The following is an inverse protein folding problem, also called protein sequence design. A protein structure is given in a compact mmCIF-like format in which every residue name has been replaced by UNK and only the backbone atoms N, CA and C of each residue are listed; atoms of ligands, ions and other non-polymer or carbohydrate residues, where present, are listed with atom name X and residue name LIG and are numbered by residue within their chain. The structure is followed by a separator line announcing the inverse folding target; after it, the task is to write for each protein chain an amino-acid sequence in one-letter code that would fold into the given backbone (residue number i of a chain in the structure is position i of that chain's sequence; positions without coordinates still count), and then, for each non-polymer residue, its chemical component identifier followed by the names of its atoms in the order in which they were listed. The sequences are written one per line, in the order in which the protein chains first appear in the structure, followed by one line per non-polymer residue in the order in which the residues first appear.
data_IF_912893310873
#
_entry.id   IF_912893310873
#
_cell.length_a   1.000
_cell.length_b   1.000
_cell.length_c   1.000
_cell.angle_alpha   90.00
_cell.angle_beta   90.00
_cell.angle_gamma   90.00
#
_symmetry.space_group_name_H-M   'P 1'
#
loop_
_entity.id
_entity.type
_entity.pdbx_description
1 polymer ?
#
# COMPACT_ATOMS: atom_id res chain seq x y z
N UNK A 1 8.14 8.36 3.22
CA UNK A 1 6.51 8.79 4.00
C UNK A 1 5.65 9.34 2.91
N UNK A 2 4.51 8.83 3.12
CA UNK A 2 3.54 9.12 1.74
C UNK A 2 2.58 10.43 2.89
N UNK A 3 2.15 11.13 2.32
CA UNK A 3 1.53 12.58 2.45
C UNK A 3 0.14 12.29 1.92
N UNK A 4 -0.02 12.10 0.96
CA UNK A 4 -1.30 12.02 0.00
C UNK A 4 -1.28 11.24 -1.26
N UNK A 5 -2.13 10.34 -2.06
CA UNK A 5 -2.20 10.30 -3.39
C UNK A 5 -3.55 11.04 -3.50
N UNK A 6 -4.04 11.25 -4.67
CA UNK A 6 -4.81 11.35 -5.72
C UNK A 6 -4.88 10.96 -7.19
N UNK A 7 -6.21 10.20 -7.24
CA UNK A 7 -6.74 9.94 -8.63
C UNK A 7 -7.61 10.49 -9.53
N UNK A 8 -7.62 10.08 -10.43
CA UNK A 8 -8.68 10.40 -11.40
C UNK A 8 -9.16 9.98 -13.18
N UNK A 9 -10.43 9.58 -13.62
CA UNK A 9 -10.51 9.13 -14.53
C UNK A 9 -9.59 7.55 -14.29
N UNK A 10 -9.65 6.42 -13.49
CA UNK A 10 -9.37 5.53 -13.41
C UNK A 10 -10.20 4.06 -13.11
N UNK A 11 -10.36 3.23 -13.74
CA UNK A 11 -11.38 2.39 -13.55
C UNK A 11 -13.22 2.63 -12.80
N UNK A 12 -12.91 2.66 -11.60
CA UNK A 12 -14.63 3.05 -11.09
C UNK A 12 -14.13 4.59 -10.42
N UNK A 13 -13.26 5.36 -10.43
CA UNK A 13 -12.98 6.33 -9.99
C UNK A 13 -13.50 7.46 -11.28
N UNK A 14 -14.16 8.72 -11.54
CA UNK A 14 -14.96 8.88 -12.49
C UNK A 14 -13.95 10.40 -12.07
N UNK A 15 -14.28 11.19 -10.89
CA UNK A 15 -13.98 12.56 -10.63
C UNK A 15 -12.65 12.12 -9.23
N UNK A 16 -11.83 13.25 -9.07
CA UNK A 16 -10.81 13.02 -8.61
C UNK A 16 -10.56 12.67 -7.24
N UNK A 17 -10.42 11.64 -6.55
CA UNK A 17 -10.52 11.60 -4.98
C UNK A 17 -9.17 11.19 -4.53
N UNK A 18 -8.95 11.80 -3.25
CA UNK A 18 -7.81 12.22 -2.69
C UNK A 18 -7.58 11.20 -1.56
N UNK A 19 -6.61 10.72 -1.06
CA UNK A 19 -6.50 9.57 -0.11
C UNK A 19 -5.56 10.39 0.87
N UNK A 20 -6.07 10.71 2.02
CA UNK A 20 -4.92 11.77 2.95
C UNK A 20 -4.51 11.03 4.07
N UNK A 21 -3.23 10.90 4.31
CA UNK A 21 -2.45 10.52 5.64
C UNK A 21 -1.46 11.96 6.18
N UNK A 22 -2.28 13.05 6.23
CA UNK A 22 -2.03 14.00 6.51
C UNK A 22 -2.80 13.96 7.88
N UNK A 23 -2.41 14.20 9.12
CA UNK A 23 -3.36 13.80 10.23
C UNK A 23 -4.23 15.20 10.42
N UNK A 24 -5.45 15.18 11.43
CA UNK A 24 -6.33 16.20 11.43
C UNK A 24 -5.94 17.08 12.77
N UNK A 25 -6.72 17.98 13.20
CA UNK A 25 -6.78 18.76 14.48
C UNK A 25 -7.16 17.56 15.96
N UNK A 26 -7.07 16.26 15.59
CA UNK A 26 -7.86 15.38 16.47
C UNK A 26 -6.30 14.71 17.78
N UNK A 27 -6.83 15.23 18.65
CA UNK A 27 -5.37 14.62 19.99
C UNK A 27 -5.77 12.98 20.45
N UNK A 28 -7.03 12.78 19.88
CA UNK A 28 -6.43 11.10 20.13
C UNK A 28 -5.45 10.25 19.32
N UNK A 29 -4.80 9.35 20.53
CA UNK A 29 -3.67 8.45 19.54
C UNK A 29 -2.57 9.03 19.23
N UNK A 30 -2.35 9.98 20.12
CA UNK A 30 -1.48 10.56 19.04
C UNK A 30 0.37 9.44 18.93
N UNK A 31 0.37 8.52 19.66
CA UNK A 31 1.27 7.40 19.61
C UNK A 31 0.87 6.93 17.51
N UNK A 32 -0.13 6.79 16.99
CA UNK A 32 -0.48 6.75 15.78
C UNK A 32 0.04 7.75 14.79
N UNK A 33 0.69 8.71 15.46
CA UNK A 33 1.22 9.57 14.29
C UNK A 33 2.66 9.43 14.32
N UNK A 34 3.29 9.90 13.10
CA UNK A 34 4.42 10.07 12.81
C UNK A 34 4.78 11.74 12.77
N UNK A 35 5.67 12.63 13.21
CA UNK A 35 6.09 13.89 13.76
C UNK A 35 6.83 14.62 12.77
N UNK A 36 6.36 15.32 11.74
CA UNK A 36 7.64 15.40 10.50
C UNK A 36 7.85 17.49 10.80
N UNK A 37 8.51 17.88 11.58
CA UNK A 37 8.59 19.53 11.56
C UNK A 37 7.43 19.55 12.44
N UNK A 38 6.65 20.70 12.15
CA UNK A 38 5.13 20.97 12.56
C UNK A 38 3.94 20.12 12.03
N UNK A 39 3.98 19.43 11.22
CA UNK A 39 2.92 18.48 10.38
C UNK A 39 3.18 17.36 11.36
N UNK A 40 1.82 16.56 11.31
CA UNK A 40 1.76 15.08 11.78
C UNK A 40 1.06 14.07 10.71
N UNK A 41 1.53 12.81 10.30
CA UNK A 41 1.05 11.78 9.52
C UNK A 41 0.34 10.74 10.08
N UNK A 42 0.02 10.38 9.83
CA UNK A 42 -0.90 8.75 9.82
C UNK A 42 -0.22 7.86 9.83
N UNK A 43 0.31 7.12 10.63
CA UNK A 43 0.83 5.30 10.38
C UNK A 43 0.10 4.41 9.79
N UNK A 44 -1.58 4.44 10.11
CA UNK A 44 -2.28 3.97 9.04
C UNK A 44 -3.54 4.56 9.12
N UNK A 45 -4.46 3.90 7.50
CA UNK A 45 -5.23 3.85 6.71
C UNK A 45 -5.81 2.84 6.37
N UNK A 46 -7.46 2.79 6.88
CA UNK A 46 -8.23 1.57 6.89
C UNK A 46 -9.69 1.89 5.59
N UNK A 47 -9.60 1.42 4.77
CA UNK A 47 -10.91 1.73 3.74
C UNK A 47 -11.73 0.67 3.60
N UNK A 48 -13.13 1.08 3.93
CA UNK A 48 -14.42 0.28 4.05
C UNK A 48 -15.36 0.38 3.21
N UNK A 49 -16.19 -0.61 2.83
CA UNK A 49 -17.50 0.15 1.88
C UNK A 49 -18.00 -1.06 1.59
N UNK A 50 -19.14 -0.92 0.31
CA UNK A 50 -19.65 -2.25 0.04
C UNK A 50 -18.82 -3.03 -0.81
N UNK A 51 -19.10 -4.25 -1.14
CA UNK A 51 -18.72 -5.15 -2.18
C UNK A 51 -19.00 -4.47 -3.68
N UNK A 52 -17.81 -4.18 -4.12
CA UNK A 52 -17.72 -3.48 -5.57
C UNK A 52 -18.03 -1.91 -5.64
N UNK A 53 -18.11 -1.49 -3.83
CA UNK A 53 -17.86 0.05 -4.09
C UNK A 53 -16.88 1.07 -4.62
N UNK A 54 -15.42 0.25 -5.01
CA UNK A 54 -14.44 0.76 -5.29
C UNK A 54 -13.34 0.81 -4.37
N UNK A 55 -12.99 -0.22 -2.92
CA UNK A 55 -11.89 -0.03 -2.41
C UNK A 55 -10.67 -0.15 -3.07
N UNK A 56 -10.68 -1.42 -4.11
CA UNK A 56 -9.57 -2.51 -4.58
C UNK A 56 -9.64 -1.72 -5.46
N UNK A 57 -9.91 -0.61 -6.29
CA UNK A 57 -9.85 0.48 -7.36
C UNK A 57 -8.56 1.54 -6.89
N UNK A 58 -9.34 2.11 -5.82
CA UNK A 58 -7.90 3.31 -5.15
C UNK A 58 -6.78 2.35 -4.59
N UNK A 59 -6.85 1.18 -4.51
CA UNK A 59 -5.41 0.72 -4.21
C UNK A 59 -4.09 0.05 -5.34
N UNK A 60 -5.62 -0.41 -6.41
CA UNK A 60 -5.07 -0.61 -7.77
C UNK A 60 -4.30 0.35 -9.02
N UNK A 61 -5.29 2.02 -8.27
CA UNK A 61 -4.80 3.20 -8.83
C UNK A 61 -3.34 3.60 -8.22
N UNK A 62 -2.73 3.40 -7.04
CA UNK A 62 -1.61 3.66 -6.31
C UNK A 62 -0.74 2.48 -6.97
N UNK A 63 -1.18 1.27 -7.24
CA UNK A 63 -0.19 0.05 -8.11
C UNK A 63 0.02 0.39 -9.37
N UNK A 64 -0.78 1.12 -9.81
CA UNK A 64 -0.80 1.48 -11.29
C UNK A 64 0.16 2.18 -11.72
N UNK A 65 0.38 3.48 -10.41
CA UNK A 65 1.17 4.52 -10.47
C UNK A 65 2.59 4.12 -10.24
N UNK A 66 2.99 3.32 -9.32
CA UNK A 66 3.97 2.95 -9.00
C UNK A 66 4.48 1.76 -9.42
N UNK A 67 3.87 0.54 -10.62
CA UNK A 67 4.50 0.23 -11.38
C UNK A 67 4.78 0.90 -12.86
N UNK A 68 3.87 1.82 -13.33
CA UNK A 68 3.99 2.71 -14.17
C UNK A 68 5.28 3.32 -14.24
N UNK A 69 5.67 4.30 -12.90
CA UNK A 69 7.23 5.01 -12.65
C UNK A 69 8.09 4.06 -12.96
N UNK A 70 8.22 2.69 -12.26
CA UNK A 70 9.39 1.58 -12.31
C UNK A 70 9.79 1.19 -13.53
N UNK A 71 8.32 0.88 -14.59
CA UNK A 71 8.87 0.12 -15.40
C UNK A 71 8.93 0.42 -17.26
N UNK A 72 8.12 2.26 -16.99
CA UNK A 72 7.74 2.47 -18.48
C UNK A 72 9.12 2.99 -19.14
N UNK A 73 10.37 3.06 -18.79
CA UNK A 73 11.62 3.73 -19.56
C UNK A 73 11.56 2.40 -20.34
N UNK A 74 11.17 1.41 -20.16
CA UNK A 74 11.24 -0.43 -20.84
C UNK A 74 10.04 -0.28 -22.19
N UNK A 75 9.32 0.52 -21.54
CA UNK A 75 8.06 0.29 -22.85
C UNK A 75 8.83 0.59 -24.27
N UNK A 76 8.30 -0.51 -24.82
CA UNK A 76 8.45 -0.16 -26.54
C UNK A 76 7.84 1.19 -27.10
N UNK A 77 8.42 1.78 -28.62
CA UNK A 77 7.89 2.64 -29.26
C UNK A 77 6.19 2.44 -29.29
N UNK A 78 5.69 3.39 -29.34
CA UNK A 78 4.19 3.00 -30.06
C UNK A 78 3.44 2.11 -29.07
N UNK A 79 3.70 1.34 -28.17
CA UNK A 79 3.09 0.46 -27.34
C UNK A 79 2.39 1.54 -26.22
N UNK A 80 0.77 0.66 -26.42
CA UNK A 80 0.12 1.64 -26.16
C UNK A 80 -0.20 1.56 -24.21
N UNK A 81 -0.24 2.27 -23.50
CA UNK A 81 -0.36 2.46 -22.17
C UNK A 81 -1.59 1.98 -21.50
N UNK A 82 -1.36 0.84 -20.76
CA UNK A 82 -2.33 -0.43 -20.76
C UNK A 82 -3.29 0.47 -19.37
N UNK A 83 -3.86 1.56 -19.38
CA UNK A 83 -4.47 2.06 -18.51
C UNK A 83 -5.95 1.82 -18.39
N UNK A 84 -6.38 1.74 -17.42
CA UNK A 84 -8.16 1.22 -17.56
C UNK A 84 -9.13 2.75 -16.98
N UNK A 85 -9.23 3.52 -17.85
CA UNK A 85 -10.21 4.70 -17.60
C UNK A 85 -11.57 4.54 -17.07
N UNK A 86 -12.45 5.51 -16.63
CA UNK A 86 -13.39 5.08 -15.68
C UNK A 86 -14.33 5.34 -17.03
N UNK A 87 -15.47 3.92 -17.10
CA UNK A 87 -16.07 3.51 -18.73
C UNK A 87 -17.46 4.21 -18.46
N UNK A 88 -18.34 4.40 -17.60
CA UNK A 88 -19.71 4.39 -17.54
C UNK A 88 -19.91 6.06 -18.45
N UNK A 89 -18.73 6.41 -18.85
CA UNK A 89 -19.38 8.06 -19.21
C UNK A 89 -19.09 8.16 -20.66
N UNK A 90 -19.14 9.21 -21.93
CA UNK A 90 -18.80 9.00 -22.87
C UNK A 90 -17.62 9.62 -23.03
N UNK A 91 -17.10 10.60 -22.16
CA UNK A 91 -16.14 11.24 -22.13
C UNK A 91 -14.77 11.00 -21.73
N UNK A 92 -15.35 10.35 -20.56
CA UNK A 92 -13.91 9.19 -19.91
C UNK A 92 -12.65 8.55 -20.51
N UNK A 93 -13.71 7.39 -21.54
CA UNK A 93 -12.34 6.72 -22.08
C UNK A 93 -11.48 7.57 -23.12
N UNK A 94 -12.15 8.71 -23.80
CA UNK A 94 -10.94 9.78 -24.08
C UNK A 94 -9.95 10.82 -23.02
N UNK A 95 -10.79 10.97 -22.61
CA UNK A 95 -9.88 11.72 -21.24
C UNK A 95 -8.90 11.32 -20.46
N UNK A 96 -7.39 11.76 -20.33
CA UNK A 96 -6.52 11.46 -19.83
C UNK A 96 -6.78 10.53 -18.13
N UNK A 97 -6.56 9.71 -17.61
CA UNK A 97 -6.33 9.17 -15.88
C UNK A 97 -5.08 9.97 -15.77
N UNK A 98 -5.45 10.61 -14.57
CA UNK A 98 -4.07 11.50 -13.54
C UNK A 98 -4.54 10.83 -12.27
N UNK A 99 -2.74 10.76 -12.30
CA UNK A 99 -1.64 10.68 -10.60
C UNK A 99 -1.39 11.57 -10.18
N UNK A 100 -1.72 11.95 -8.97
CA UNK A 100 -0.45 12.40 -8.20
C UNK A 100 -0.27 11.57 -6.52
N UNK A 101 1.17 11.84 -6.12
CA UNK A 101 1.68 11.64 -4.57
C UNK A 101 1.90 13.07 -4.54
N UNK A 102 2.04 13.03 -2.93
CA UNK A 102 2.71 14.24 -2.21
C UNK A 102 3.27 13.20 -1.23
N UNK A 103 4.77 13.36 -0.94
CA UNK A 103 5.72 12.03 0.10
C UNK A 103 6.95 12.87 0.19
N UNK A 104 7.55 12.35 1.51
CA UNK A 104 8.49 12.53 2.79
C UNK A 104 9.64 11.26 1.65
N UNK A 105 10.69 11.85 1.61
CA UNK A 105 12.01 10.85 1.04
C UNK A 105 13.42 11.51 2.03
N UNK A 106 14.33 11.05 2.35
CA UNK A 106 15.53 11.60 2.93
C UNK A 106 15.27 13.01 3.57
N UNK A 107 14.33 13.27 4.30
CA UNK A 107 13.92 14.93 4.67
C UNK A 107 13.00 15.68 3.98
N UNK A 108 13.30 15.69 2.53
CA UNK A 108 12.57 16.07 1.60
C UNK A 108 11.31 15.49 1.38
N UNK A 109 10.56 16.71 1.01
CA UNK A 109 9.13 16.42 -0.12
C UNK A 109 9.38 16.69 -0.86
N UNK A 110 8.20 15.91 -1.45
CA UNK A 110 8.27 15.86 -2.99
C UNK A 110 6.47 15.70 -3.56
N UNK A 111 6.56 16.63 -4.52
CA UNK A 111 4.96 16.30 -5.44
C UNK A 111 5.50 15.64 -6.57
N UNK A 112 4.74 14.56 -6.72
CA UNK A 112 5.22 14.20 -8.60
C UNK A 112 3.32 13.61 -9.02
N UNK A 113 3.92 14.10 -10.19
CA UNK A 113 2.23 13.58 -10.62
C UNK A 113 2.32 13.44 -12.02
N UNK A 114 1.32 13.13 -12.97
CA UNK A 114 1.44 12.70 -14.58
C UNK A 114 0.05 12.36 -15.01
N UNK A 115 -0.53 12.78 -16.07
CA UNK A 115 -1.56 12.39 -17.21
C UNK A 115 -1.67 11.55 -18.05
N UNK A 116 -1.79 10.44 -18.46
CA UNK A 116 -1.92 9.43 -19.52
C UNK A 116 -3.47 9.16 -20.59
N UNK A 117 -3.02 8.96 -21.28
CA UNK A 117 -4.08 8.62 -22.37
C UNK A 117 -3.74 7.19 -22.41
N UNK A 118 -4.12 6.24 -23.59
CA UNK A 118 -3.65 4.96 -23.83
C UNK A 118 -2.52 5.52 -24.80
N UNK A 119 -1.52 6.41 -25.41
CA UNK A 119 -0.47 6.53 -26.55
C UNK A 119 -0.03 7.42 -26.12
N UNK A 120 -0.35 8.25 -24.85
CA UNK A 120 0.87 9.26 -24.38
C UNK A 120 0.92 9.76 -22.93
N UNK A 121 1.52 10.19 -22.82
CA UNK A 121 2.13 10.56 -21.13
C UNK A 121 1.29 12.16 -21.58
N UNK A 122 0.69 12.88 -21.03
CA UNK A 122 0.12 14.58 -21.97
C UNK A 122 0.50 15.32 -20.56
N UNK A 123 0.90 15.17 -19.13
CA UNK A 123 1.18 15.82 -18.28
C UNK A 123 2.35 15.10 -17.20
N UNK A 124 3.90 15.44 -16.52
CA UNK A 124 4.93 14.84 -15.90
C UNK A 124 4.92 15.90 -15.33
N UNK A 125 4.94 15.96 -13.89
CA UNK A 125 5.69 17.32 -13.13
C UNK A 125 6.28 16.43 -12.13
N UNK A 126 7.65 17.13 -11.26
CA UNK A 126 8.25 16.87 -10.18
C UNK A 126 8.47 18.46 -9.49
N UNK A 127 7.82 18.43 -8.29
CA UNK A 127 8.08 19.46 -7.53
C UNK A 127 9.05 19.25 -6.37
N UNK A 128 9.88 19.31 -5.78
CA UNK A 128 10.08 19.11 -4.27
C UNK A 128 10.43 20.22 -3.74
N UNK A 129 10.79 20.34 -2.27
CA UNK A 129 10.21 21.40 -0.95
C UNK A 129 11.65 21.86 -0.49
N UNK A 130 12.97 22.33 -1.07
CA UNK A 130 14.03 22.16 0.05
C UNK A 130 13.48 23.30 0.97
N UNK A 131 14.10 23.38 1.97
CA UNK A 131 13.77 24.56 3.11
C UNK A 131 11.91 24.85 3.41
N UNK A 132 11.24 24.15 2.88
CA UNK A 132 9.61 24.39 2.40
C UNK A 132 9.04 25.05 1.67
N UNK A 133 10.21 25.52 0.71
CA UNK A 133 9.30 26.41 -0.74
C UNK A 133 9.61 25.21 -1.81
N UNK A 134 8.58 25.43 -2.44
CA UNK A 134 8.08 24.58 -3.81
C UNK A 134 9.47 25.13 -4.45
N UNK A 135 10.26 24.28 -5.20
CA UNK A 135 11.36 24.00 -6.53
C UNK A 135 10.33 23.04 -7.63
N UNK A 136 10.51 23.82 -8.68
CA UNK A 136 10.33 23.17 -10.05
C UNK A 136 11.96 22.11 -10.06
N UNK A 137 11.88 20.82 -10.53
CA UNK A 137 12.64 19.91 -11.32
C UNK A 137 12.57 19.77 -12.59
N UNK A 138 11.21 19.05 -12.94
CA UNK A 138 10.73 19.32 -14.25
C UNK A 138 9.05 19.11 -14.29
N UNK A 139 8.72 19.73 -15.70
CA UNK A 139 6.97 19.64 -15.65
C UNK A 139 7.45 19.57 -17.70
N UNK A 140 6.39 18.42 -18.06
CA UNK A 140 6.05 18.08 -19.39
C UNK A 140 4.49 18.54 -19.44
N UNK A 141 4.48 19.39 -20.62
CA UNK A 141 2.84 19.55 -21.01
C UNK A 141 2.98 18.88 -22.52
N UNK A 142 1.59 18.98 -22.80
CA UNK A 142 1.14 18.50 -23.96
C UNK A 142 2.10 17.52 -24.72
N UNK A 143 2.94 16.12 -24.04
CA UNK A 143 3.64 15.44 -24.59
C UNK A 143 4.94 15.84 -24.97
N UNK A 144 5.38 16.83 -25.31
CA UNK A 144 6.33 17.00 -25.58
C UNK A 144 7.29 18.94 -25.32
N UNK A 145 6.79 19.73 -24.52
CA UNK A 145 6.64 20.68 -24.11
C UNK A 145 7.44 20.61 -22.64
N UNK A 146 8.42 20.63 -22.43
CA UNK A 146 9.60 20.39 -21.49
C UNK A 146 10.23 22.07 -21.08
N UNK A 147 9.46 21.85 -19.67
CA UNK A 147 10.13 22.99 -18.56
C UNK A 147 11.28 22.35 -17.78
N UNK A 148 12.60 22.74 -17.37
CA UNK A 148 13.70 22.58 -16.23
C UNK A 148 13.98 23.78 -15.97
N UNK A 149 14.53 23.70 -14.50
CA UNK A 149 14.85 24.96 -13.40
C UNK A 149 15.90 24.33 -13.15
N UNK A 150 16.77 23.28 -13.37
CA UNK A 150 18.10 22.83 -12.57
C UNK A 150 18.86 21.95 -13.99
N UNK A 151 19.74 22.21 -14.07
CA UNK A 151 20.61 20.98 -14.53
C UNK A 151 20.35 20.68 -16.72
N UNK A 152 19.55 22.31 -16.93
CA UNK A 152 18.89 22.43 -18.18
C UNK A 152 19.55 21.54 -19.66
N UNK A 153 20.68 21.52 -19.75
CA UNK A 153 21.59 20.70 -20.59
C UNK A 153 21.60 19.32 -20.29
N UNK A 154 21.60 18.43 -19.49
CA UNK A 154 21.49 17.35 -18.71
C UNK A 154 19.80 16.73 -19.34
N UNK A 155 19.15 17.58 -18.82
CA UNK A 155 17.65 17.16 -18.60
C UNK A 155 17.19 17.15 -19.92
N UNK A 156 17.65 18.37 -21.11
CA UNK A 156 17.81 18.25 -22.51
C UNK A 156 17.92 17.10 -23.00
N UNK A 157 19.10 16.34 -22.96
CA UNK A 157 19.63 15.30 -23.47
C UNK A 157 18.80 13.84 -22.87
N UNK A 158 17.78 14.31 -21.98
CA UNK A 158 17.49 13.04 -21.46
C UNK A 158 15.79 13.12 -22.18
N UNK A 159 15.38 14.34 -21.96
CA UNK A 159 14.14 14.25 -23.17
C UNK A 159 13.73 13.74 -24.18
N UNK A 160 15.35 14.09 -25.22
CA UNK A 160 15.57 12.92 -26.31
C UNK A 160 15.55 12.13 -26.30
N UNK A 161 15.27 11.46 -25.23
CA UNK A 161 15.63 10.01 -24.84
C UNK A 161 14.19 9.38 -24.53
N UNK A 162 13.38 10.43 -24.25
CA UNK A 162 11.89 10.28 -23.36
C UNK A 162 10.53 10.15 -24.67
N UNK A 163 10.03 8.60 -24.98
CA UNK A 163 8.88 8.68 -26.29
C UNK A 163 7.43 9.07 -25.53
N UNK A 164 6.68 9.61 -26.51
CA UNK A 164 5.43 9.74 -25.50
C UNK A 164 4.70 8.78 -24.90
N UNK A 165 4.98 7.48 -24.85
CA UNK A 165 4.44 6.46 -24.23
C UNK A 165 5.48 6.15 -22.91
N UNK A 166 6.32 7.13 -22.43
CA UNK A 166 7.30 6.77 -21.31
C UNK A 166 7.49 8.22 -20.19
N UNK A 167 7.19 7.89 -19.01
CA UNK A 167 7.17 8.65 -18.07
C UNK A 167 9.38 8.98 -18.47
N UNK A 168 8.70 11.17 -17.86
CA UNK A 168 10.18 11.27 -17.88
C UNK A 168 11.09 10.52 -16.62
N UNK A 169 10.50 10.52 -15.38
CA UNK A 169 11.15 9.96 -14.47
C UNK A 169 11.67 8.98 -14.51
N UNK A 170 11.08 8.17 -15.19
CA UNK A 170 11.46 6.39 -15.15
C UNK A 170 12.62 6.67 -15.95
N UNK A 171 12.81 7.43 -17.16
CA UNK A 171 14.03 7.82 -18.31
C UNK A 171 14.73 8.01 -17.93
N UNK A 172 14.63 9.35 -16.87
CA UNK A 172 15.84 10.03 -15.92
C UNK A 172 16.44 9.43 -15.22
N UNK A 173 15.88 8.57 -14.35
CA UNK A 173 16.16 7.32 -13.35
C UNK A 173 16.61 6.27 -14.12
N UNK A 174 16.47 5.86 -15.35
CA UNK A 174 17.40 4.73 -15.95
C UNK A 174 18.36 5.28 -16.34
N UNK A 175 18.60 6.57 -16.62
CA UNK A 175 20.13 6.99 -16.59
C UNK A 175 20.71 8.05 -15.58
N UNK A 176 20.34 7.53 -14.25
CA UNK A 176 21.29 7.84 -13.10
C UNK A 176 20.73 9.49 -13.16
N UNK A 177 19.71 10.03 -13.23
CA UNK A 177 19.74 11.68 -12.83
C UNK A 177 19.85 11.79 -11.59
N UNK A 178 20.77 12.36 -11.42
CA UNK A 178 20.50 12.35 -9.63
C UNK A 178 19.24 12.87 -8.97
N UNK A 179 18.34 13.89 -8.98
CA UNK A 179 17.84 14.32 -8.52
C UNK A 179 16.80 13.55 -8.35
N UNK A 180 15.98 12.86 -9.10
CA UNK A 180 15.42 11.76 -9.25
C UNK A 180 15.29 10.69 -8.66
N UNK A 181 16.51 10.19 -8.42
CA UNK A 181 17.08 9.38 -7.89
C UNK A 181 16.49 8.74 -6.77
N UNK A 182 15.97 10.11 -4.97
CA UNK A 182 14.99 9.50 -4.37
C UNK A 182 13.94 9.42 -4.48
N UNK A 183 13.29 9.85 -5.67
CA UNK A 183 12.07 9.85 -5.75
C UNK A 183 11.78 8.53 -6.68
N UNK A 184 12.48 7.85 -7.33
CA UNK A 184 12.47 6.50 -7.42
C UNK A 184 12.50 5.26 -6.93
N UNK A 185 13.51 5.51 -5.77
CA UNK A 185 13.76 4.77 -4.38
C UNK A 185 12.65 4.36 -3.95
N UNK A 186 11.95 5.80 -3.57
CA UNK A 186 10.82 5.87 -2.72
C UNK A 186 9.72 5.12 -3.00
N UNK A 187 9.50 5.33 -4.75
CA UNK A 187 8.55 4.23 -5.10
C UNK A 187 8.90 2.45 -5.12
N UNK A 188 9.74 2.28 -5.68
CA UNK A 188 10.64 1.04 -5.40
C UNK A 188 10.63 0.19 -3.97
N UNK A 189 10.64 1.34 -2.97
CA UNK A 189 10.54 1.01 -1.68
C UNK A 189 8.76 0.40 -1.19
N UNK A 190 7.90 1.12 -1.51
CA UNK A 190 6.54 0.67 -1.60
C UNK A 190 6.50 -1.05 -2.24
N UNK A 191 6.02 -1.24 -0.72
CA UNK A 191 5.34 -2.80 -0.96
C UNK A 191 3.64 -3.10 -1.33
N UNK A 192 3.12 -3.28 -2.24
CA UNK A 192 1.97 -3.79 -2.74
C UNK A 192 1.53 -5.05 -2.74
N UNK A 193 0.46 -5.06 -1.81
CA UNK A 193 -0.26 -6.30 -1.79
C UNK A 193 -1.60 -6.48 -2.88
N UNK A 194 -1.83 -6.67 -3.97
CA UNK A 194 -2.89 -6.71 -4.85
C UNK A 194 -3.21 -7.69 -4.96
N UNK A 195 -4.67 -7.89 -5.60
CA UNK A 195 -4.67 -8.96 -6.64
C UNK A 195 -3.88 -9.20 -8.08
N UNK A 196 -3.34 -7.46 -8.24
CA UNK A 196 -2.19 -7.85 -9.66
C UNK A 196 -1.01 -7.77 -8.97
N UNK A 197 -0.40 -8.10 -7.88
CA UNK A 197 1.02 -7.92 -7.76
C UNK A 197 1.06 -9.01 -7.28
N UNK A 198 1.03 -10.09 -7.06
CA UNK A 198 0.56 -11.58 -6.51
C UNK A 198 1.92 -12.20 -6.10
N UNK A 199 2.76 -12.02 -7.38
CA UNK A 199 3.52 -13.13 -8.27
C UNK A 199 4.86 -13.00 -6.89
N UNK A 200 5.19 -11.38 -6.59
CA UNK A 200 6.24 -11.11 -6.32
C UNK A 200 6.46 -10.61 -4.34
N UNK A 201 5.58 -10.77 -3.75
CA UNK A 201 4.77 -10.01 -2.57
C UNK A 201 5.14 -10.49 -1.27
N UNK A 202 6.19 -11.78 -1.56
CA UNK A 202 6.75 -12.33 -0.05
C UNK A 202 8.03 -11.51 0.49
N UNK A 203 7.76 -10.43 1.61
CA UNK A 203 8.78 -10.03 1.84
C UNK A 203 9.75 -10.95 2.62
N UNK A 204 9.42 -11.95 2.46
CA UNK A 204 10.75 -13.60 3.31
C UNK A 204 11.41 -13.55 2.28
N UNK A 205 12.54 -13.50 2.15
CA UNK A 205 13.41 -13.68 1.12
C UNK A 205 14.15 -15.04 1.89
N UNK A 206 14.47 -16.06 0.70
CA UNK A 206 14.94 -17.37 1.65
C UNK A 206 16.44 -17.13 2.24
N UNK A 207 17.28 -16.24 1.94
CA UNK A 207 18.28 -15.47 2.47
C UNK A 207 18.10 -14.97 3.47
N UNK A 208 17.43 -14.41 4.00
CA UNK A 208 16.85 -13.68 5.57
C UNK A 208 16.67 -15.16 6.37
N UNK A 209 15.75 -15.76 6.24
CA UNK A 209 15.25 -16.63 6.98
C UNK A 209 16.60 -17.82 7.46
N UNK A 210 17.87 -18.03 6.46
CA UNK A 210 18.98 -18.14 7.14
C UNK A 210 19.44 -17.69 8.11
N UNK A 211 19.26 -16.59 9.04
CA UNK A 211 19.35 -15.87 9.88
C UNK A 211 18.89 -16.47 10.89
N UNK A 212 19.54 -16.95 12.29
CA UNK A 212 18.96 -17.46 13.29
C UNK A 212 18.27 -16.43 14.36
N UNK A 213 18.66 -15.62 13.83
CA UNK A 213 18.13 -14.10 15.01
C UNK A 213 16.63 -13.54 14.44
N UNK A 214 17.01 -13.73 12.97
CA UNK A 214 15.93 -13.13 11.94
C UNK A 214 14.33 -14.42 11.75
N UNK A 215 14.73 -15.72 12.13
CA UNK A 215 13.61 -16.92 12.33
C UNK A 215 13.05 -16.41 13.80
N UNK A 216 14.01 -16.62 14.76
CA UNK A 216 13.11 -16.04 15.67
C UNK A 216 12.55 -15.34 16.11
N UNK A 217 12.71 -14.01 15.76
CA UNK A 217 11.44 -12.83 15.35
C UNK A 217 9.83 -13.06 14.86
N UNK A 218 10.17 -13.68 13.87
CA UNK A 218 9.41 -14.17 13.04
C UNK A 218 8.74 -15.38 13.51
N UNK A 219 9.45 -16.20 14.03
CA UNK A 219 8.55 -16.92 15.03
C UNK A 219 7.79 -16.89 16.37
N UNK A 220 8.21 -15.38 16.71
CA UNK A 220 7.44 -14.53 17.63
C UNK A 220 6.19 -13.84 17.46
N UNK A 221 6.46 -13.86 16.59
CA UNK A 221 5.41 -13.33 15.87
C UNK A 221 4.05 -13.61 15.51
N UNK A 222 4.38 -14.81 14.59
CA UNK A 222 3.83 -16.07 15.08
C UNK A 222 2.70 -16.85 15.77
N UNK A 223 4.03 -16.46 17.09
CA UNK A 223 3.26 -17.24 17.92
C UNK A 223 2.25 -16.45 19.00
N UNK A 224 2.21 -14.90 18.68
CA UNK A 224 1.07 -14.21 18.73
C UNK A 224 -0.26 -14.81 18.13
N UNK A 225 -0.20 -14.83 16.95
CA UNK A 225 -1.68 -15.76 16.39
C UNK A 225 -2.19 -17.36 16.93
N UNK A 226 -1.36 -17.66 18.06
CA UNK A 226 -1.75 -19.09 18.55
C UNK A 226 -1.94 -20.04 17.70
N UNK A 227 -0.88 -20.11 16.99
CA UNK A 227 -0.70 -21.24 15.88
C UNK A 227 -0.13 -22.56 16.53
N UNK A 228 0.32 -22.85 17.53
CA UNK A 228 1.37 -23.65 18.61
C UNK A 228 2.38 -23.92 17.80
N UNK A 229 3.00 -22.71 17.06
CA UNK A 229 4.12 -22.76 16.15
C UNK A 229 5.68 -22.41 17.53
N UNK A 230 6.48 -23.12 17.76
CA UNK A 230 7.04 -22.45 18.99
C UNK A 230 8.59 -21.82 18.48
N UNK A 231 9.25 -22.76 17.33
CA UNK A 231 10.20 -21.87 16.12
C UNK A 231 10.21 -22.30 14.97
N UNK A 232 10.60 -21.78 13.87
CA UNK A 232 11.40 -22.16 12.99
C UNK A 232 12.59 -22.55 12.59
N UNK A 233 12.65 -23.98 11.68
CA UNK A 233 13.57 -24.09 11.41
C UNK A 233 14.30 -24.23 9.93
N UNK A 234 15.41 -24.45 9.43
CA UNK A 234 15.65 -24.70 7.88
C UNK A 234 15.66 -26.40 7.94
N UNK A 235 14.49 -26.37 7.01
CA UNK A 235 14.79 -27.85 6.50
C UNK A 235 16.45 -28.36 5.97
N UNK A 236 17.26 -29.77 6.64
CA UNK A 236 17.87 -30.36 6.22
C UNK A 236 18.05 -30.73 4.87
N UNK A 237 16.98 -31.16 4.29
CA UNK A 237 16.99 -31.91 2.99
C UNK A 237 16.60 -30.66 1.73
N UNK A 238 17.50 -30.82 0.87
CA UNK A 238 17.44 -30.04 -0.59
C UNK A 238 16.49 -30.11 -1.31
N UNK A 239 15.56 -29.06 -1.41
CA UNK A 239 14.02 -29.58 -1.58
C UNK A 239 14.52 -29.85 -3.07
N UNK A 240 13.53 -30.56 -3.82
CA UNK A 240 13.27 -30.98 -5.31
C UNK A 240 13.66 -30.13 -6.41
N UNK A 241 14.21 -29.92 -7.39
CA UNK A 241 14.23 -29.14 -8.38
C UNK A 241 13.32 -28.53 -9.42
N UNK A 242 11.89 -28.73 -9.01
CA UNK A 242 10.51 -28.35 -9.23
C UNK A 242 10.30 -26.81 -7.99
N UNK A 243 10.70 -27.17 -6.70
CA UNK A 243 10.53 -26.50 -5.40
C UNK A 243 11.55 -25.73 -5.00
N UNK A 244 12.73 -25.55 -5.90
CA UNK A 244 13.74 -24.69 -5.18
C UNK A 244 13.44 -23.41 -4.87
N UNK A 245 12.18 -22.78 -5.45
CA UNK A 245 11.90 -21.64 -5.55
C UNK A 245 11.03 -21.40 -4.62
N UNK A 246 9.83 -22.14 -3.39
CA UNK A 246 9.05 -21.90 -3.06
C UNK A 246 9.87 -22.04 -1.46
N UNK A 247 9.41 -21.04 -0.70
CA UNK A 247 10.07 -21.10 0.62
C UNK A 247 9.59 -21.48 1.75
N UNK A 248 8.27 -22.07 1.43
CA UNK A 248 7.37 -22.99 2.12
C UNK A 248 7.78 -24.46 2.38
N UNK A 249 8.64 -24.85 1.14
CA UNK A 249 8.96 -26.13 1.37
C UNK A 249 10.29 -26.14 2.28
N UNK A 250 11.39 -25.15 1.98
CA UNK A 250 12.36 -25.03 2.92
C UNK A 250 12.28 -24.74 4.14
N UNK A 251 11.20 -24.82 4.46
CA UNK A 251 11.27 -23.86 6.10
C UNK A 251 10.52 -25.35 6.92
N UNK A 252 10.17 -25.33 8.13
CA UNK A 252 9.83 -26.04 8.99
C UNK A 252 9.40 -25.02 9.60
N UNK A 253 8.31 -25.71 10.72
CA UNK A 253 7.56 -25.46 11.93
C UNK A 253 7.59 -26.32 12.87
N UNK A 254 8.07 -25.87 14.05
CA UNK A 254 8.14 -26.41 15.68
C UNK A 254 6.68 -26.37 16.49
N UNK A 255 6.50 -27.56 16.48
CA UNK A 255 5.36 -28.01 17.24
C UNK A 255 5.24 -28.31 18.65
N UNK A 256 5.28 -28.24 19.80
CA UNK A 256 5.13 -28.93 21.09
C UNK A 256 3.82 -29.05 21.61
N UNK A 257 4.16 -30.62 21.93
CA UNK A 257 2.94 -31.04 22.02
C UNK A 257 2.86 -31.88 23.41
N UNK A 258 2.05 -31.83 24.17
CA UNK A 258 2.38 -32.48 25.83
C UNK A 258 1.54 -33.61 25.88
N UNK A 259 1.64 -34.93 25.81
CA UNK A 259 0.79 -36.28 25.82
C UNK A 259 0.28 -36.40 27.29
N UNK A 260 -0.65 -37.36 26.93
CA UNK A 260 -1.98 -37.44 28.41
C UNK A 260 -1.03 -38.10 29.86
N UNK A 261 0.41 -37.96 29.87
CA UNK A 261 1.22 -38.47 30.69
C UNK A 261 1.83 -36.77 31.37
N UNK A 262 1.60 -35.58 30.80
CA UNK A 262 2.81 -34.44 30.89
C UNK A 262 4.12 -34.26 30.03
N UNK A 263 4.56 -35.61 29.23
CA UNK A 263 5.51 -35.36 28.83
C UNK A 263 5.68 -34.65 27.50
N UNK A 264 6.77 -33.94 27.09
CA UNK A 264 6.37 -32.53 26.46
C UNK A 264 7.65 -33.66 25.22
N UNK A 265 6.96 -33.49 23.70
CA UNK A 265 7.72 -34.08 22.46
C UNK A 265 7.30 -32.66 21.31
N UNK A 266 8.59 -32.73 20.68
CA UNK A 266 8.19 -31.42 19.23
C UNK A 266 8.67 -32.33 18.49
N UNK A 267 7.48 -31.52 17.26
CA UNK A 267 7.39 -32.51 16.16
C UNK A 267 7.36 -31.22 14.98
N UNK A 268 8.00 -31.11 13.86
CA UNK A 268 9.02 -30.84 12.94
C UNK A 268 7.26 -30.78 11.54
N UNK A 269 6.73 -29.91 11.31
CA UNK A 269 5.81 -29.86 10.07
C UNK A 269 5.93 -28.77 8.98
N UNK A 270 6.23 -29.18 7.90
CA UNK A 270 6.60 -28.11 6.42
C UNK A 270 5.73 -27.21 6.62
N UNK A 271 6.11 -25.90 6.28
CA UNK A 271 5.24 -24.59 6.26
C UNK A 271 4.04 -24.97 5.86
N UNK A 272 4.40 -25.75 4.31
CA UNK A 272 3.39 -25.90 3.33
C UNK A 272 2.41 -26.86 3.58
N UNK A 273 2.37 -27.63 4.66
CA UNK A 273 1.70 -28.51 5.11
C UNK A 273 0.49 -27.96 6.30
N UNK A 274 0.93 -26.31 6.80
CA UNK A 274 0.22 -25.77 7.63
C UNK A 274 -1.02 -24.92 7.03
N UNK A 275 -1.60 -25.28 7.34
CA UNK A 275 -3.09 -24.39 7.36
C UNK A 275 -3.15 -23.13 6.62
N UNK A 276 -4.01 -23.05 5.60
CA UNK A 276 -4.24 -21.74 4.68
C UNK A 276 -3.68 -20.31 5.42
N UNK A 277 -4.31 -20.13 6.85
CA UNK A 277 -4.49 -19.15 7.26
C UNK A 277 -2.77 -18.96 7.84
N UNK A 278 -2.61 -19.87 8.56
CA UNK A 278 -1.11 -20.13 8.96
C UNK A 278 -0.24 -19.52 7.59
N UNK A 279 -0.42 -20.42 6.79
CA UNK A 279 0.35 -19.84 5.77
C UNK A 279 0.43 -18.11 5.57
N UNK A 280 -0.81 -17.77 5.38
CA UNK A 280 -1.21 -15.91 5.25
C UNK A 280 -0.68 -15.45 5.68
N UNK A 281 -1.07 -16.01 7.10
CA UNK A 281 -0.04 -15.10 8.06
C UNK A 281 1.00 -14.73 8.04
N UNK A 282 2.05 -16.17 8.06
CA UNK A 282 3.66 -16.17 7.58
C UNK A 282 4.10 -15.35 6.87
N UNK A 283 3.37 -15.15 5.64
CA UNK A 283 3.43 -14.18 4.21
C UNK A 283 3.53 -12.69 4.35
N UNK A 284 2.37 -12.72 5.41
CA UNK A 284 1.79 -11.01 5.64
C UNK A 284 3.25 -10.68 6.65
N UNK A 285 3.26 -11.64 7.77
CA UNK A 285 4.32 -11.18 8.80
C UNK A 285 5.75 -10.52 8.08
N UNK A 286 6.33 -11.41 7.21
CA UNK A 286 7.50 -11.18 6.34
C UNK A 286 7.55 -9.81 6.05
N UNK A 287 6.50 -9.71 4.94
CA UNK A 287 6.46 -7.87 4.36
C UNK A 287 6.00 -6.54 5.43
N UNK A 288 5.57 -6.79 6.68
CA UNK A 288 5.31 -6.26 7.77
C UNK A 288 6.34 -5.96 8.51
N UNK A 289 7.35 -7.11 8.24
CA UNK A 289 8.66 -7.18 9.37
C UNK A 289 9.54 -6.12 8.35
N UNK A 290 9.44 -6.52 7.15
CA UNK A 290 10.36 -5.91 6.35
C UNK A 290 10.07 -4.11 6.01
N UNK A 291 8.70 -4.30 5.89
CA UNK A 291 7.83 -2.64 6.62
C UNK A 291 8.43 -1.97 7.35
N UNK A 292 8.15 -2.27 8.60
CA UNK A 292 8.64 -1.81 9.76
C UNK A 292 9.70 -1.51 9.94
N UNK A 293 11.16 -2.43 9.95
CA UNK A 293 12.48 -2.26 9.85
C UNK A 293 13.04 -1.14 8.83
N UNK A 294 12.51 -0.97 7.31
CA UNK A 294 12.83 0.17 6.43
C UNK A 294 12.18 1.45 7.03
N UNK A 295 10.86 1.65 7.36
CA UNK A 295 10.16 2.65 7.73
C UNK A 295 9.40 2.91 6.61
N UNK A 296 9.21 2.24 5.98
CA UNK A 296 8.49 2.63 4.31
C UNK A 296 7.00 2.24 4.31
N UNK A 297 6.27 1.89 3.11
CA UNK A 297 4.62 1.73 3.14
C UNK A 297 4.08 0.53 2.36
N UNK A 298 2.79 -0.40 3.06
CA UNK A 298 2.83 -1.28 2.69
C UNK A 298 1.29 -0.39 2.27
N UNK A 299 0.84 -1.39 1.03
CA UNK A 299 -0.56 -1.02 0.74
C UNK A 299 -1.08 -2.45 0.54
N UNK A 300 -2.20 -2.74 1.13
CA UNK A 300 -2.73 -4.50 1.13
C UNK A 300 -4.07 -4.12 0.91
N UNK A 301 -4.78 -4.68 -0.32
CA UNK A 301 -6.09 -4.81 -0.64
C UNK A 301 -6.58 -6.28 0.53
N UNK A 302 -7.72 -6.42 0.69
CA UNK A 302 -7.91 -7.11 1.41
C UNK A 302 -7.76 -8.24 2.36
N UNK A 303 -6.69 -6.86 3.30
CA UNK A 303 -5.60 -7.78 4.48
C UNK A 303 -6.20 -8.66 5.21
N UNK A 304 -7.06 -8.72 5.60
CA UNK A 304 -7.71 -9.65 6.61
C UNK A 304 -8.47 -10.97 5.70
N UNK A 305 -7.92 -11.17 4.73
CA UNK A 305 -8.23 -12.45 4.02
C UNK A 305 -7.85 -13.64 4.77
N UNK A 306 -9.17 -14.54 4.85
CA UNK A 306 -8.19 -15.68 5.83
C UNK A 306 -7.51 -15.61 7.29
N UNK A 307 -7.67 -14.09 7.53
CA UNK A 307 -7.01 -14.04 8.87
C UNK A 307 -8.61 -13.59 10.55
N UNK A 308 -8.11 -14.07 11.44
CA UNK A 308 -8.88 -14.30 12.80
C UNK A 308 -9.16 -12.35 13.08
N UNK A 309 -9.78 -11.79 13.35
CA UNK A 309 -10.48 -10.48 13.56
C UNK A 309 -9.46 -9.56 14.36
N UNK A 310 -9.13 -10.98 15.53
CA UNK A 310 -7.83 -10.32 15.79
C UNK A 310 -6.02 -10.29 15.84
N UNK A 311 -6.09 -10.91 14.73
CA UNK A 311 -4.88 -10.79 14.06
C UNK A 311 -4.68 -9.53 13.28
N UNK A 312 -5.82 -9.35 12.26
CA UNK A 312 -6.21 -8.68 11.72
C UNK A 312 -5.77 -6.86 12.43
N UNK A 313 -6.53 -6.73 13.87
CA UNK A 313 -6.06 -5.48 14.71
C UNK A 313 -4.85 -5.84 15.39
N UNK A 314 -3.93 -6.77 15.45
CA UNK A 314 -2.76 -6.97 16.19
C UNK A 314 -1.76 -6.22 15.01
N UNK A 315 -1.82 -6.64 14.39
CA UNK A 315 -0.88 -6.46 12.64
C UNK A 315 -1.55 -4.78 13.00
N UNK A 316 -2.40 -3.76 12.76
CA UNK A 316 -2.81 -2.84 12.72
C UNK A 316 -2.12 -1.97 13.67
N UNK A 317 -2.31 -2.55 14.94
CA UNK A 317 -1.27 -1.94 16.23
C UNK A 317 0.30 -2.06 16.33
N UNK A 318 1.15 -2.96 15.68
CA UNK A 318 2.42 -2.74 15.11
C UNK A 318 3.02 -1.48 14.60
N UNK A 319 1.83 -1.17 13.37
CA UNK A 319 2.26 0.48 12.63
C UNK A 319 2.33 1.23 13.39
N UNK A 320 1.18 1.31 14.16
CA UNK A 320 0.73 2.07 15.11
C UNK A 320 1.62 2.50 16.36
N UNK A 321 2.10 1.45 16.80
CA UNK A 321 3.07 1.20 17.74
C UNK A 321 3.98 2.14 17.95
N UNK A 322 4.63 3.00 18.77
CA UNK A 322 5.30 3.38 18.95
C UNK A 322 7.20 2.78 19.02
N UNK A 323 6.97 1.38 19.74
CA UNK A 323 7.65 0.60 19.78
C UNK A 323 8.27 -0.60 18.97
N UNK A 324 7.30 -0.74 17.96
CA UNK A 324 7.53 -1.61 17.12
C UNK A 324 7.26 -0.99 15.56
N UNK A 325 7.36 0.06 15.40
CA UNK A 325 7.21 1.03 14.15
C UNK A 325 8.34 2.35 14.80
N UNK A 326 9.22 2.33 14.83
CA UNK A 326 10.27 3.34 15.66
C UNK A 326 10.64 3.97 13.98
N UNK A 327 11.03 3.41 13.07
CA UNK A 327 11.18 4.28 11.86
C UNK A 327 10.38 4.82 10.95
N UNK A 328 8.74 4.87 11.49
CA UNK A 328 7.52 5.58 11.20
C UNK A 328 6.98 4.94 9.47
N UNK A 329 6.96 3.39 9.80
CA UNK A 329 6.52 2.90 8.42
C UNK A 329 4.91 3.03 8.86
N UNK A 330 4.35 2.81 7.46
CA UNK A 330 2.86 3.21 6.91
C UNK A 330 2.39 2.48 6.68
N UNK A 331 0.94 1.98 6.61
CA UNK A 331 -0.34 1.13 6.67
C UNK A 331 -1.54 2.01 5.92
N UNK A 332 -1.50 0.99 4.34
CA UNK A 332 -2.81 1.58 4.03
C UNK A 332 -3.67 0.37 3.31
N UNK A 333 -4.66 -0.31 4.18
CA UNK A 333 -5.18 -0.89 3.55
C UNK A 333 -6.90 -1.37 3.33
N UNK A 334 -7.06 -2.17 3.01
CA UNK A 334 -8.61 -2.92 2.92
C UNK A 334 -9.55 -3.71 3.39
N UNK A 335 -10.64 -3.48 4.39
CA UNK A 335 -11.05 -4.71 5.20
C UNK A 335 -12.19 -4.51 4.97
N UNK A 336 -12.83 -6.08 5.37
CA UNK A 336 -14.22 -6.19 5.61
C UNK A 336 -14.80 -6.21 7.07
N UNK A 337 -13.35 -6.58 7.56
CA UNK A 337 -13.76 -6.47 9.17
C UNK A 337 -14.45 -5.35 9.90
N UNK A 338 -15.36 -5.45 10.37
CA UNK A 338 -15.73 -4.09 10.88
C UNK A 338 -15.40 -3.51 12.26
N UNK A 339 -14.85 -5.20 13.04
CA UNK A 339 -14.10 -5.13 14.75
C UNK A 339 -12.81 -3.81 14.51
N UNK A 340 -12.24 -3.25 13.45
CA UNK A 340 -11.72 -2.15 13.50
C UNK A 340 -11.95 -0.59 13.24
N UNK A 341 -13.53 -0.55 13.27
CA UNK A 341 -14.29 0.42 13.73
C UNK A 341 -14.76 0.92 14.78
N UNK A 342 -13.31 1.06 15.67
CA UNK A 342 -13.62 1.53 17.06
C UNK A 342 -12.77 2.59 17.38
N UNK A 343 -13.16 3.67 17.77
CA UNK A 343 -12.21 4.81 18.23
C UNK A 343 -11.20 4.68 19.01
N UNK A 344 -11.83 3.42 19.74
CA UNK A 344 -10.15 2.88 20.65
C UNK A 344 -9.17 1.93 20.27
N UNK A 345 -9.49 1.80 19.04
CA UNK A 345 -8.35 1.52 18.10
C UNK A 345 -7.84 2.20 17.30
N UNK A 346 -8.64 3.34 16.43
CA UNK A 346 -8.26 4.05 15.32
C UNK A 346 -8.26 5.21 15.15
N UNK A 347 -8.24 6.23 14.80
CA UNK A 347 -8.29 7.42 14.89
C UNK A 347 -9.66 7.97 13.61
N UNK A 348 -10.11 8.50 14.15
CA UNK A 348 -11.08 9.11 12.94
C UNK A 348 -10.73 9.22 11.27
N UNK A 349 -9.76 10.15 11.48
CA UNK A 349 -8.56 10.16 10.36
C UNK A 349 -8.10 8.87 9.71
N UNK A 350 -8.10 7.99 10.66
CA UNK A 350 -7.45 6.74 9.71
C UNK A 350 -8.90 5.62 9.06
N UNK A 351 -9.51 6.32 9.70
CA UNK A 351 -10.85 5.38 9.10
C UNK A 351 -11.87 6.39 7.39
N UNK A 352 -11.68 5.24 6.59
CA UNK A 352 -12.12 6.01 5.02
C UNK A 352 -13.26 5.04 4.59
N UNK A 353 -13.97 5.70 3.96
CA UNK A 353 -15.26 4.65 3.12
C UNK A 353 -15.48 5.15 1.54
N UNK A 354 -15.09 4.03 0.98
CA UNK A 354 -15.47 4.09 -0.36
C UNK A 354 -17.23 3.64 -0.67
N UNK A 355 -17.98 4.30 -1.60
CA UNK A 355 -19.35 4.48 -1.91
C UNK A 355 -19.73 4.22 -3.43
N UNK A 356 -20.24 3.66 -4.13
CA UNK A 356 -20.29 3.90 -5.44
C UNK A 356 -22.08 4.51 -5.53
N UNK A 357 -21.57 5.68 -6.41
CA UNK A 357 -23.18 6.16 -6.78
C UNK A 357 -23.70 5.64 -7.63
N UNK A 358 -25.27 5.09 -7.10
CA UNK A 358 -26.36 5.01 -7.70
C UNK A 358 -26.45 5.27 -9.14
N UNK A 359 -26.45 6.08 -9.74
CA UNK A 359 -26.75 7.23 -11.36
C UNK A 359 -25.67 6.65 -11.90
N UNK A 360 -24.22 7.12 -11.55
CA UNK A 360 -23.45 7.44 -12.13
C UNK A 360 -22.38 5.97 -12.42
N UNK A 361 -22.55 5.53 -11.18
CA UNK A 361 -21.37 3.97 -10.93
C UNK A 361 -20.33 4.06 -10.47
N UNK A 362 -20.05 5.93 -10.32
CA UNK A 362 -18.19 6.24 -10.05
C UNK A 362 -18.12 6.11 -8.38
N UNK A 363 -17.22 6.04 -8.29
CA UNK A 363 -16.55 5.75 -6.44
C UNK A 363 -16.31 7.02 -6.21
N UNK A 364 -17.18 7.32 -4.92
CA UNK A 364 -16.30 8.17 -4.02
C UNK A 364 -15.58 7.99 -3.10
N UNK A 365 -14.73 8.85 -2.29
CA UNK A 365 -13.78 8.72 -0.94
C UNK A 365 -13.98 9.46 -0.08
N UNK A 366 -14.05 9.27 0.85
CA UNK A 366 -14.28 10.17 1.94
C UNK A 366 -13.90 9.49 3.48
N UNK A 367 -13.08 10.67 4.60
CA UNK A 367 -13.24 9.94 5.27
C UNK A 367 -14.15 10.09 6.91
N UNK A 368 -13.85 9.07 7.46
CA UNK A 368 -14.74 9.01 8.95
C UNK A 368 -14.80 10.84 9.49
N UNK A 369 -13.70 11.07 9.31
CA UNK A 369 -13.32 12.79 9.82
C UNK A 369 -14.24 13.70 9.40
N UNK A 370 -14.69 13.33 8.49
CA UNK A 370 -16.16 14.09 7.43
C UNK A 370 -17.22 14.48 8.18
N UNK A 371 -17.47 13.24 9.11
CA UNK A 371 -18.76 13.26 9.99
C UNK A 371 -18.31 14.53 11.02
N UNK A 372 -18.98 14.70 11.43
CA UNK A 372 -19.98 15.07 13.07
C UNK A 372 -19.96 14.11 14.04
N UNK A 373 -18.90 13.53 14.25
CA UNK A 373 -19.40 12.17 15.39
C UNK A 373 -18.80 12.85 16.84
N UNK A 374 -19.23 12.74 17.87
CA UNK A 374 -18.93 12.14 19.05
C UNK A 374 -17.66 11.30 19.22
N UNK A 375 -16.90 11.40 20.47
CA UNK A 375 -15.65 10.37 21.01
C UNK A 375 -15.67 9.39 20.97
N UNK A 376 -16.87 9.19 21.71
CA UNK A 376 -17.43 8.04 22.22
C UNK A 376 -18.53 7.48 21.43
N UNK A 377 -18.30 7.52 20.13
CA UNK A 377 -20.00 7.20 18.91
C UNK A 377 -19.27 5.66 18.82
N UNK A 378 -20.37 4.61 18.89
CA UNK A 378 -20.26 3.51 18.42
C UNK A 378 -20.27 3.82 16.99
N UNK A 379 -18.84 3.19 16.30
CA UNK A 379 -18.70 3.58 14.67
C UNK A 379 -19.08 2.40 13.81
N UNK A 380 -19.13 1.25 14.63
CA UNK A 380 -19.54 -0.18 14.23
C UNK A 380 -20.59 -0.01 13.76
N UNK A 381 -21.43 -0.03 14.81
CA UNK A 381 -22.99 0.31 14.77
C UNK A 381 -23.52 1.08 13.73
N UNK A 382 -22.59 2.38 13.55
CA UNK A 382 -23.18 3.50 13.14
C UNK A 382 -23.20 3.06 11.54
N UNK A 383 -21.76 2.45 11.23
CA UNK A 383 -21.75 1.94 9.80
C UNK A 383 -22.59 0.67 9.41
N UNK A 384 -22.63 -0.32 10.41
CA UNK A 384 -23.65 -1.55 9.96
C UNK A 384 -25.30 -0.42 9.88
N UNK A 385 -25.42 0.45 10.52
CA UNK A 385 -26.98 0.88 9.83
C UNK A 385 -27.09 1.98 8.97
N UNK A 386 -25.95 1.69 8.33
CA UNK A 386 -25.52 2.80 7.15
C UNK A 386 -25.55 4.22 7.35
N UNK A 387 -25.39 4.73 8.83
CA UNK A 387 -25.15 5.99 9.28
C UNK A 387 -24.06 6.96 8.27
N UNK A 388 -23.35 5.98 8.04
CA UNK A 388 -21.81 6.67 7.10
C UNK A 388 -21.83 7.05 5.67
N UNK A 389 -22.84 6.13 5.25
CA UNK A 389 -23.36 5.21 3.71
C UNK A 389 -21.97 4.09 3.28
N UNK A 390 -21.94 3.80 2.25
CA UNK A 390 -20.53 3.02 1.87
C UNK A 390 -21.61 1.74 2.25
N UNK A 391 -22.26 1.06 2.96
CA UNK A 391 -23.39 -0.28 2.87
C UNK A 391 -23.95 -1.03 1.65
N UNK A 392 -23.86 -2.03 2.03
CA UNK A 392 -24.30 -2.65 0.31
C UNK A 392 -25.66 -2.44 0.70
N UNK A 393 -26.66 -2.24 -0.42
CA UNK A 393 -27.90 -1.87 -0.57
C UNK A 393 -28.25 -3.17 -0.58
N UNK A 394 -29.45 -3.64 0.15
CA UNK A 394 -29.66 -5.84 -0.18
C UNK A 394 -31.44 -5.13 -0.38
N UNK A 395 -31.79 -5.22 -1.88
CA UNK A 395 -32.68 -4.96 -2.42
C UNK A 395 -33.46 -6.29 -2.77
N UNK A 396 -34.81 -6.00 -1.53
CA UNK A 396 -35.36 -7.03 -1.23
C UNK A 396 -35.53 -7.44 -0.11
N UNK A 397 -36.67 -6.82 0.95
CA UNK A 397 -36.92 -7.72 2.25
C UNK A 397 -36.92 -9.09 1.89
N UNK A 398 -36.47 -10.12 3.06
CA UNK A 398 -36.95 -11.15 3.22
C UNK A 398 -38.63 -11.64 3.40
#
# INVERSE_FOLDING_TARGET
MLIQFSVENFLSIKDNVVLSLLASKDNEHPEHLIVDGNKKHLKSAVIYGANASGKSNVLNAFWFMVNYVLTSHNQQLHKTIERSPFKFARETPSRPSSFEVIFTTNGIRYAYGFSVTDKAVIEEYLYYYPNGRQALIFERKDTKDFRFTVDVDEQNTLKDRTSANKLYLSVASNWSYSKVIPVLEWFASCQIITKNSVADAYGLEAEQLKDDDYRHVIASMLRVADFGIQSLQMRDAEPAPSQRNDIFTNIEAIHTVQDTEGNTSSYALNMAEESDGTNSYFKLIGVVKKVLDEGTLLVADEMDAHLHPLLTKHLVSLFNSVEFNPNGAQLIFTSHNTNLLDLDVLRRDQIWFTEKDEQTAATDLFSLYDFSIRKDAKVEKGYLIGRYGAIPFIKGGL
#
